data_IF_844425483235
#
_entry.id   IF_844425483235
#
_cell.length_a   1.000
_cell.length_b   1.000
_cell.length_c   1.000
_cell.angle_alpha   90.00
_cell.angle_beta   90.00
_cell.angle_gamma   90.00
#
_symmetry.space_group_name_H-M   'P 1'
#
loop_
_entity.id
_entity.type
_entity.pdbx_description
1 polymer ?
#
# COMPACT_ATOMS: atom_id res chain seq x y z
N UNK A 1 -25.33 0.26 36.70
CA UNK A 1 -26.28 0.62 35.27
C UNK A 1 -25.19 1.35 34.45
N UNK A 2 -24.84 0.88 33.26
CA UNK A 2 -23.83 1.86 31.92
C UNK A 2 -25.30 2.56 31.62
N UNK A 3 -24.61 4.05 31.55
CA UNK A 3 -25.19 5.11 30.97
C UNK A 3 -25.43 4.83 29.71
N UNK A 4 -26.40 3.94 28.79
CA UNK A 4 -26.61 3.88 27.65
C UNK A 4 -27.01 5.55 26.55
N UNK A 5 -27.52 6.14 27.47
CA UNK A 5 -27.45 7.29 26.70
C UNK A 5 -26.01 7.90 26.28
N UNK A 6 -25.18 8.20 26.96
CA UNK A 6 -23.69 8.09 26.98
C UNK A 6 -23.11 7.11 25.49
N UNK A 7 -23.85 6.38 24.87
CA UNK A 7 -22.99 5.31 24.65
C UNK A 7 -24.55 6.17 23.16
N UNK A 8 -25.64 6.26 22.97
CA UNK A 8 -25.80 6.78 21.84
C UNK A 8 -25.39 8.15 21.29
N UNK A 9 -24.96 8.73 22.64
CA UNK A 9 -24.50 10.57 22.15
C UNK A 9 -23.22 9.79 21.46
N UNK A 10 -21.90 9.11 21.94
CA UNK A 10 -21.11 8.91 21.68
C UNK A 10 -20.99 8.49 20.41
N UNK A 11 -21.93 7.18 19.79
CA UNK A 11 -22.00 6.66 18.37
C UNK A 11 -22.52 7.66 17.38
N UNK A 12 -23.41 8.63 17.88
CA UNK A 12 -24.06 9.81 17.25
C UNK A 12 -23.11 10.93 16.52
N UNK A 13 -22.24 10.87 17.33
CA UNK A 13 -20.89 12.26 17.35
C UNK A 13 -20.10 11.35 16.12
N UNK A 14 -19.89 9.85 16.59
CA UNK A 14 -18.86 9.24 15.30
C UNK A 14 -19.79 9.50 13.94
N UNK A 15 -20.73 8.80 13.72
CA UNK A 15 -21.50 9.08 12.49
C UNK A 15 -21.67 10.17 11.72
N UNK A 16 -21.61 11.34 12.82
CA UNK A 16 -21.77 12.45 12.09
C UNK A 16 -20.49 13.21 11.41
N UNK A 17 -19.40 12.08 12.46
CA UNK A 17 -17.75 12.57 11.97
C UNK A 17 -17.39 11.47 10.72
N UNK A 18 -18.46 10.33 10.54
CA UNK A 18 -18.44 9.71 9.50
C UNK A 18 -19.17 10.44 8.31
N UNK A 19 -19.63 11.19 8.33
CA UNK A 19 -20.85 12.12 6.99
C UNK A 19 -22.30 11.65 7.07
N UNK A 20 -22.53 10.82 8.10
CA UNK A 20 -23.98 10.42 8.24
C UNK A 20 -24.57 11.94 8.73
N UNK A 21 -25.85 12.00 8.65
CA UNK A 21 -27.32 12.96 8.62
C UNK A 21 -27.99 12.34 10.09
N UNK A 22 -27.61 13.01 11.41
CA UNK A 22 -29.32 12.42 11.79
C UNK A 22 -30.39 13.30 10.89
N UNK A 23 -31.77 12.56 11.42
CA UNK A 23 -32.90 12.66 11.01
C UNK A 23 -33.88 13.44 12.26
N UNK A 24 -33.93 12.09 13.06
CA UNK A 24 -34.60 12.06 14.38
C UNK A 24 -34.40 11.02 15.16
N UNK A 25 -34.71 10.74 16.71
CA UNK A 25 -34.81 9.88 17.15
C UNK A 25 -36.40 9.19 16.92
N UNK A 26 -36.94 7.95 16.85
CA UNK A 26 -38.13 7.23 16.84
C UNK A 26 -38.27 6.02 17.41
N UNK A 27 -39.33 5.56 17.73
CA UNK A 27 -39.76 4.20 18.26
C UNK A 27 -39.67 3.06 17.01
N UNK A 28 -38.64 2.23 17.15
CA UNK A 28 -38.72 0.77 16.33
C UNK A 28 -39.79 0.34 15.58
N UNK A 29 -39.88 0.87 14.27
CA UNK A 29 -41.14 0.39 13.88
C UNK A 29 -41.83 -0.86 13.73
N UNK A 30 -42.74 -1.18 13.93
CA UNK A 30 -43.25 -2.82 14.29
C UNK A 30 -41.89 -3.70 15.27
N UNK A 31 -41.20 -3.57 15.99
CA UNK A 31 -40.35 -3.89 17.19
C UNK A 31 -41.09 -4.17 18.10
N UNK A 32 -41.79 -3.51 18.69
CA UNK A 32 -42.17 -3.28 20.22
C UNK A 32 -41.38 -3.33 20.79
N UNK A 33 -40.01 -2.60 20.71
CA UNK A 33 -38.67 -2.46 21.58
C UNK A 33 -38.92 -0.76 22.63
N UNK A 34 -38.64 -1.40 24.14
CA UNK A 34 -38.68 -0.46 25.11
C UNK A 34 -38.41 0.78 24.33
N UNK A 35 -36.89 1.05 24.19
CA UNK A 35 -35.78 2.17 23.68
C UNK A 35 -36.46 2.24 22.18
N UNK A 36 -36.09 4.04 21.93
CA UNK A 36 -36.10 4.50 20.84
C UNK A 36 -34.46 4.29 19.84
N UNK A 37 -34.54 4.40 18.52
CA UNK A 37 -33.83 4.08 17.58
C UNK A 37 -33.47 6.15 17.07
N UNK A 38 -32.05 6.05 16.73
CA UNK A 38 -31.64 7.26 16.48
C UNK A 38 -31.81 6.82 14.71
N UNK A 39 -32.24 7.61 14.06
CA UNK A 39 -32.33 7.13 12.36
C UNK A 39 -31.15 8.72 11.72
N UNK A 40 -30.48 7.67 10.57
CA UNK A 40 -29.79 8.42 9.67
C UNK A 40 -29.59 7.78 8.68
N UNK A 41 -29.35 8.79 7.78
CA UNK A 41 -29.16 9.16 6.52
C UNK A 41 -27.57 9.26 6.15
N UNK A 42 -26.99 8.66 4.94
CA UNK A 42 -25.62 8.95 4.33
C UNK A 42 -25.86 9.17 2.86
N UNK A 43 -25.69 10.55 2.64
CA UNK A 43 -26.07 11.30 1.25
C UNK A 43 -24.66 10.75 0.25
N UNK A 44 -23.80 11.21 0.32
CA UNK A 44 -22.56 11.05 -0.17
C UNK A 44 -22.47 9.79 -0.56
N UNK A 45 -22.52 8.73 0.73
CA UNK A 45 -22.55 7.13 0.14
C UNK A 45 -23.86 6.59 -0.68
N UNK A 46 -25.11 7.60 -0.35
CA UNK A 46 -25.97 7.28 -1.31
C UNK A 46 -26.48 7.41 -2.88
N UNK A 47 -25.27 8.81 -3.14
CA UNK A 47 -25.10 8.89 -3.73
C UNK A 47 -23.74 8.28 -4.68
N UNK A 48 -23.10 7.75 -4.37
CA UNK A 48 -21.71 7.01 -4.76
C UNK A 48 -22.22 5.87 -4.96
N UNK A 49 -22.91 4.92 -4.60
CA UNK A 49 -23.70 4.12 -4.59
C UNK A 49 -24.40 3.93 -6.15
N UNK A 50 -25.16 5.23 -6.26
CA UNK A 50 -25.79 5.46 -7.59
C UNK A 50 -25.02 5.56 -8.76
N UNK A 51 -24.18 6.29 -8.62
CA UNK A 51 -22.80 6.52 -9.76
C UNK A 51 -22.24 5.53 -9.90
N UNK A 52 -22.32 4.63 -9.20
CA UNK A 52 -21.59 2.78 -9.44
C UNK A 52 -22.91 2.10 -9.95
N UNK A 53 -24.08 2.36 -10.35
CA UNK A 53 -24.92 1.59 -10.64
C UNK A 53 -25.59 0.45 -9.77
N UNK A 54 -25.17 0.84 -8.50
CA UNK A 54 -25.72 0.00 -7.26
C UNK A 54 -27.40 0.20 -6.87
N UNK A 55 -27.99 -0.85 -6.80
CA UNK A 55 -29.40 -0.34 -6.47
C UNK A 55 -29.94 -0.12 -4.91
N UNK A 56 -30.00 0.93 -4.92
CA UNK A 56 -29.66 1.45 -3.11
C UNK A 56 -31.57 1.45 -2.85
N UNK A 57 -31.75 -0.03 -2.39
CA UNK A 57 -32.67 -0.13 -1.44
C UNK A 57 -33.07 0.22 -0.39
N UNK A 58 -32.14 0.16 0.55
CA UNK A 58 -31.95 1.02 1.82
C UNK A 58 -30.94 1.76 1.90
N UNK A 59 -31.58 3.10 2.46
CA UNK A 59 -30.27 4.45 2.92
C UNK A 59 -30.74 4.88 4.13
N UNK A 60 -31.24 3.90 5.12
CA UNK A 60 -31.81 4.47 6.24
C UNK A 60 -30.68 3.63 7.20
N UNK A 61 -29.72 4.37 8.39
CA UNK A 61 -29.29 3.57 9.23
C UNK A 61 -29.65 3.58 10.51
N UNK A 62 -29.70 2.96 11.54
CA UNK A 62 -29.95 3.07 13.32
C UNK A 62 -29.05 3.00 14.14
N UNK A 63 -28.81 4.02 14.96
CA UNK A 63 -28.44 3.20 15.85
C UNK A 63 -28.99 2.79 17.36
N UNK A 64 -29.31 1.68 17.35
CA UNK A 64 -30.23 1.13 18.51
C UNK A 64 -30.18 -0.26 19.51
N UNK A 65 -30.30 -0.32 20.11
CA UNK A 65 -30.43 -1.54 21.56
C UNK A 65 -30.75 -2.82 20.26
N UNK A 66 -29.69 -3.79 20.85
CA UNK A 66 -30.01 -4.72 20.08
C UNK A 66 -30.79 -6.08 20.19
N UNK A 67 -31.27 -6.45 21.38
CA UNK A 67 -32.19 -6.68 21.97
C UNK A 67 -33.39 -6.00 22.78
N UNK A 68 -34.24 -6.43 23.91
CA UNK A 68 -34.96 -5.72 25.15
C UNK A 68 -33.89 -5.93 26.39
N UNK A 69 -33.48 -7.01 26.36
CA UNK A 69 -32.77 -7.27 27.51
C UNK A 69 -31.74 -6.12 27.99
N UNK A 70 -31.72 -6.01 29.68
CA UNK A 70 -31.08 -4.98 30.23
C UNK A 70 -29.86 -3.90 29.70
N UNK A 71 -28.83 -5.34 29.58
CA UNK A 71 -27.40 -5.07 29.24
C UNK A 71 -27.30 -5.17 27.69
N UNK A 72 -28.26 -5.32 26.62
CA UNK A 72 -28.03 -5.29 25.47
C UNK A 72 -26.86 -4.90 24.89
N UNK A 73 -26.39 -5.12 24.07
CA UNK A 73 -25.59 -4.27 22.98
C UNK A 73 -26.26 -2.99 22.34
N UNK A 74 -25.60 -1.93 21.70
CA UNK A 74 -26.20 -0.91 21.38
C UNK A 74 -25.48 -0.69 19.67
N UNK A 75 -25.78 -0.93 18.96
CA UNK A 75 -24.88 -1.10 17.30
C UNK A 75 -25.25 -0.24 16.32
N UNK A 76 -25.02 -0.07 14.84
CA UNK A 76 -25.70 0.21 14.26
C UNK A 76 -26.19 -1.00 13.66
N UNK A 77 -27.89 -0.84 12.73
CA UNK A 77 -28.82 -1.54 12.06
C UNK A 77 -29.03 -1.06 11.08
N UNK A 78 -28.76 -1.36 9.58
CA UNK A 78 -29.83 -1.26 7.86
C UNK A 78 -30.34 -2.52 7.77
N UNK A 79 -31.06 -2.12 6.52
CA UNK A 79 -31.90 -3.10 6.01
C UNK A 79 -31.08 -4.27 5.46
N UNK A 80 -31.55 -5.51 5.56
CA UNK A 80 -30.82 -7.00 5.18
C UNK A 80 -30.26 -6.50 3.50
N UNK A 81 -30.91 -5.70 2.77
CA UNK A 81 -30.47 -5.34 1.36
C UNK A 81 -29.80 -4.10 1.49
N UNK A 82 -29.16 -3.59 2.09
CA UNK A 82 -27.99 -2.61 2.00
C UNK A 82 -27.03 -2.82 1.78
N UNK A 83 -25.96 -2.50 0.78
CA UNK A 83 -24.76 -2.58 -0.31
C UNK A 83 -23.85 -2.81 1.24
N UNK A 84 -23.96 -2.32 2.22
CA UNK A 84 -22.94 -2.69 3.40
C UNK A 84 -22.66 -3.98 3.71
N UNK A 85 -23.85 -4.75 3.64
CA UNK A 85 -24.11 -6.16 4.11
C UNK A 85 -23.30 -7.17 3.38
N UNK A 86 -23.15 -6.74 2.07
CA UNK A 86 -23.19 -7.58 1.21
C UNK A 86 -22.02 -7.25 -0.20
N UNK A 87 -20.97 -6.57 0.54
CA UNK A 87 -19.76 -5.90 -0.62
C UNK A 87 -18.54 -5.91 0.31
N UNK A 88 -17.69 -6.32 -0.18
CA UNK A 88 -16.68 -6.49 0.08
C UNK A 88 -15.58 -5.23 0.62
N UNK A 89 -15.75 -4.33 0.15
CA UNK A 89 -15.44 -2.61 0.24
C UNK A 89 -15.54 -2.22 2.41
N UNK A 90 -16.52 -3.29 2.85
CA UNK A 90 -17.33 -2.63 4.03
C UNK A 90 -17.33 -3.89 4.76
N UNK A 91 -16.45 -3.79 6.28
CA UNK A 91 -16.32 -4.80 7.76
C UNK A 91 -17.35 -5.55 8.08
N UNK A 92 -17.55 -6.94 7.80
CA UNK A 92 -18.81 -7.55 8.04
C UNK A 92 -19.62 -7.33 9.64
N UNK A 93 -20.72 -7.65 9.31
CA UNK A 93 -21.21 -7.64 10.81
C UNK A 93 -20.92 -8.35 11.69
N UNK A 94 -20.64 -8.28 13.26
CA UNK A 94 -19.75 -8.35 14.28
C UNK A 94 -20.92 -9.15 15.25
N UNK A 95 -22.20 -8.80 15.19
CA UNK A 95 -23.46 -9.33 16.20
C UNK A 95 -24.75 -8.73 15.29
N UNK A 96 -26.16 -9.32 16.08
CA UNK A 96 -27.35 -9.59 15.06
C UNK A 96 -28.37 -9.07 15.74
N UNK A 97 -29.33 -7.85 15.12
CA UNK A 97 -30.91 -7.53 15.60
C UNK A 97 -31.55 -8.61 16.14
N UNK A 98 -32.32 -8.36 17.06
CA UNK A 98 -32.71 -9.52 17.76
C UNK A 98 -34.12 -9.71 16.47
N UNK A 99 -34.67 -8.47 15.95
CA UNK A 99 -35.58 -8.68 15.52
C UNK A 99 -35.13 -9.12 13.89
N UNK A 100 -35.47 -9.84 14.01
CA UNK A 100 -35.28 -10.93 12.02
C UNK A 100 -34.18 -11.18 11.96
N UNK A 101 -32.61 -10.80 12.78
CA UNK A 101 -31.67 -11.39 12.80
C UNK A 101 -31.05 -9.84 11.77
N UNK A 102 -30.95 -8.73 11.83
CA UNK A 102 -30.74 -7.86 11.18
C UNK A 102 -29.19 -7.65 11.21
N UNK A 103 -28.28 -7.84 10.31
CA UNK A 103 -27.01 -7.32 10.78
C UNK A 103 -27.08 -6.31 11.38
N UNK A 104 -25.80 -6.40 12.45
CA UNK A 104 -25.87 -5.19 13.21
C UNK A 104 -23.97 -4.97 13.40
N UNK A 105 -23.40 -3.52 13.49
CA UNK A 105 -21.84 -3.59 13.72
C UNK A 105 -22.16 -3.28 15.32
N UNK A 106 -21.14 -3.95 15.94
CA UNK A 106 -20.97 -2.64 17.55
C UNK A 106 -19.79 -2.52 17.82
N UNK A 107 -19.63 -1.67 18.68
CA UNK A 107 -17.55 -1.89 19.55
C UNK A 107 -18.08 -2.96 21.04
N UNK A 108 -16.85 -3.63 21.09
CA UNK A 108 -17.04 -4.01 22.48
C UNK A 108 -15.58 -3.39 22.55
N UNK A 109 -15.24 -4.22 24.05
CA UNK A 109 -13.54 -3.81 24.27
C UNK A 109 -12.28 -4.22 23.37
N UNK A 110 -12.31 -5.51 23.01
CA UNK A 110 -11.04 -5.75 22.32
C UNK A 110 -11.64 -5.62 20.73
N UNK A 111 -12.77 -5.69 20.39
CA UNK A 111 -13.52 -5.79 18.99
C UNK A 111 -13.98 -4.03 18.61
N UNK A 112 -13.35 -3.42 17.51
CA UNK A 112 -13.84 -2.38 16.87
C UNK A 112 -14.36 -2.50 15.73
N UNK A 113 -15.25 -3.44 15.08
CA UNK A 113 -16.14 -2.94 13.98
C UNK A 113 -16.74 -2.13 13.60
N UNK A 114 -17.62 -2.11 14.49
CA UNK A 114 -18.44 -0.70 13.84
C UNK A 114 -17.74 0.89 13.53
N UNK A 115 -16.08 1.02 14.85
CA UNK A 115 -15.14 1.93 14.16
C UNK A 115 -15.01 1.79 12.62
N UNK A 116 -14.40 0.42 12.39
CA UNK A 116 -13.50 -0.24 11.39
C UNK A 116 -14.74 0.40 9.88
N UNK A 117 -16.24 -0.34 10.62
CA UNK A 117 -16.69 0.16 8.87
C UNK A 117 -17.33 1.72 9.02
N UNK A 118 -16.89 2.52 9.76
CA UNK A 118 -16.92 3.74 9.84
C UNK A 118 -15.86 4.11 8.96
N UNK A 119 -14.91 3.44 9.11
CA UNK A 119 -13.18 3.89 8.71
C UNK A 119 -13.68 3.22 6.91
N UNK A 120 -14.04 2.23 6.88
CA UNK A 120 -14.09 1.95 5.56
C UNK A 120 -14.92 2.26 4.21
N UNK A 121 -15.92 2.77 5.36
CA UNK A 121 -17.33 3.47 4.73
C UNK A 121 -16.75 5.06 4.19
N UNK A 122 -15.53 5.73 4.96
CA UNK A 122 -14.77 6.91 4.32
C UNK A 122 -14.28 6.73 3.44
N UNK A 123 -13.29 5.28 3.36
CA UNK A 123 -12.27 4.73 2.39
C UNK A 123 -13.05 4.74 1.42
N UNK A 124 -14.28 4.03 1.15
CA UNK A 124 -14.52 3.40 -0.25
C UNK A 124 -15.52 5.08 -0.66
N UNK A 125 -15.77 5.82 0.36
CA UNK A 125 -16.19 7.25 -0.49
C UNK A 125 -15.30 8.43 -1.24
N UNK A 126 -14.02 8.27 -0.45
CA UNK A 126 -12.73 8.86 -0.74
C UNK A 126 -11.94 8.36 -1.76
N UNK A 127 -12.19 6.41 -2.37
CA UNK A 127 -12.17 6.20 -4.06
C UNK A 127 -12.59 6.94 -4.87
N UNK A 128 -11.65 6.38 -6.10
CA UNK A 128 -12.20 7.12 -7.36
C UNK A 128 -13.70 6.35 -7.87
N UNK A 129 -14.55 6.75 -8.19
CA UNK A 129 -15.70 6.18 -8.20
C UNK A 129 -15.62 5.40 -9.90
N UNK A 130 -16.82 4.19 -9.91
CA UNK A 130 -16.58 3.19 -10.40
C UNK A 130 -16.31 3.57 -12.07
N UNK A 131 -16.66 4.84 -12.99
CA UNK A 131 -16.44 5.20 -13.84
C UNK A 131 -14.94 5.74 -14.21
N UNK A 132 -14.19 5.24 -13.67
CA UNK A 132 -12.86 4.96 -13.90
C UNK A 132 -12.70 3.12 -13.76
N UNK A 133 -13.29 2.75 -13.43
CA UNK A 133 -13.06 1.26 -12.96
C UNK A 133 -13.09 -0.19 -14.53
N UNK A 134 -13.59 1.09 -15.66
CA UNK A 134 -13.42 0.44 -16.97
C UNK A 134 -11.83 0.12 -17.43
N UNK A 135 -11.45 0.49 -16.81
CA UNK A 135 -9.59 0.29 -17.01
C UNK A 135 -9.61 -0.76 -15.77
N UNK A 136 -9.98 -1.12 -14.91
CA UNK A 136 -9.25 -2.16 -14.03
C UNK A 136 -10.22 -3.31 -13.71
N UNK A 137 -11.18 -3.46 -14.36
CA UNK A 137 -12.09 -4.93 -14.68
C UNK A 137 -11.27 -5.60 -15.91
N UNK A 138 -10.06 -5.32 -16.49
CA UNK A 138 -9.65 -6.13 -17.25
C UNK A 138 -7.86 -6.52 -16.82
N UNK A 139 -7.41 -6.11 -15.68
CA UNK A 139 -6.61 -6.25 -15.20
C UNK A 139 -6.57 -7.81 -14.52
N UNK A 140 -5.46 -8.74 -15.10
CA UNK A 140 -5.53 -10.36 -14.32
C UNK A 140 -4.47 -10.18 -13.62
N UNK A 141 -4.87 -11.45 -12.93
CA UNK A 141 -3.87 -11.53 -11.31
C UNK A 141 -2.73 -12.85 -11.39
N UNK A 142 -1.99 -12.45 -10.93
CA UNK A 142 -0.34 -13.36 -10.68
C UNK A 142 -0.07 -14.02 -9.83
N UNK A 143 0.56 -14.84 -9.79
CA UNK A 143 1.14 -15.69 -8.53
C UNK A 143 2.56 -15.46 -9.06
N UNK A 144 3.10 -14.42 -8.56
CA UNK A 144 5.09 -14.98 -8.68
C UNK A 144 5.50 -15.31 -7.68
N UNK A 145 6.20 -16.36 -7.30
CA UNK A 145 7.22 -17.08 -6.40
C UNK A 145 9.01 -16.23 -6.02
N UNK A 146 8.80 -17.07 -4.70
CA UNK A 146 10.49 -16.69 -4.15
C UNK A 146 10.80 -17.79 -3.45
N UNK A 147 12.15 -18.45 -3.57
CA UNK A 147 12.85 -19.66 -2.63
C UNK A 147 13.81 -18.73 -2.24
N UNK A 148 14.36 -18.83 -1.11
CA UNK A 148 15.63 -18.39 -0.76
C UNK A 148 16.65 -19.58 -0.94
N UNK A 149 16.53 -21.05 -1.28
CA UNK A 149 17.44 -22.14 -1.34
C UNK A 149 17.70 -21.71 -3.10
N UNK A 150 16.93 -20.83 -4.06
CA UNK A 150 17.64 -20.85 -5.22
C UNK A 150 17.80 -19.09 -5.71
N UNK A 151 17.62 -18.23 -4.72
CA UNK A 151 17.86 -16.95 -5.28
C UNK A 151 17.82 -16.34 -3.66
N UNK A 152 19.17 -15.99 -3.02
CA UNK A 152 19.20 -15.11 -1.73
C UNK A 152 19.01 -13.60 -2.20
N UNK A 153 17.52 -13.38 -1.26
CA UNK A 153 17.65 -11.90 -1.31
C UNK A 153 18.37 -10.89 -0.34
N UNK A 154 19.95 -10.78 -0.69
CA UNK A 154 20.49 -10.33 0.33
C UNK A 154 20.31 -8.58 0.49
N UNK A 155 19.62 -8.14 -0.14
CA UNK A 155 19.33 -6.71 0.52
C UNK A 155 17.81 -6.21 0.85
N UNK A 156 17.17 -8.06 1.36
CA UNK A 156 15.54 -7.72 1.71
C UNK A 156 15.34 -6.87 2.80
N UNK A 157 16.11 -7.24 3.72
CA UNK A 157 15.68 -6.56 5.16
C UNK A 157 16.07 -5.00 4.61
N UNK A 158 16.90 -4.11 4.00
CA UNK A 158 16.92 -3.11 3.40
C UNK A 158 15.82 -2.43 2.73
N UNK A 159 15.51 -3.56 1.58
CA UNK A 159 14.16 -3.07 1.05
C UNK A 159 13.13 -2.91 1.59
N UNK A 160 12.60 -3.82 2.65
CA UNK A 160 11.73 -3.95 3.58
C UNK A 160 11.97 -2.38 4.06
N UNK A 161 12.81 -1.90 4.72
CA UNK A 161 13.21 -0.95 5.70
C UNK A 161 12.89 0.39 4.39
N UNK A 162 13.06 0.53 3.12
CA UNK A 162 12.63 1.31 2.71
C UNK A 162 11.28 1.53 2.06
N UNK A 163 10.89 0.12 1.87
CA UNK A 163 9.11 0.46 1.81
C UNK A 163 8.59 0.76 2.98
N UNK A 164 8.80 0.77 3.85
CA UNK A 164 8.34 0.72 5.12
C UNK A 164 8.81 2.74 6.08
N UNK A 165 9.33 3.23 5.41
CA UNK A 165 9.86 4.60 5.84
C UNK A 165 9.82 5.54 4.41
N UNK A 166 10.01 4.94 3.21
CA UNK A 166 10.03 5.83 2.01
C UNK A 166 8.77 5.70 1.26
N UNK A 167 7.97 4.09 1.30
CA UNK A 167 6.41 4.39 0.91
C UNK A 167 6.53 3.51 -0.21
N UNK A 168 7.12 3.05 -1.27
CA UNK A 168 7.18 2.59 -2.47
C UNK A 168 8.61 1.69 -2.46
N UNK A 169 8.59 0.15 -3.04
CA UNK A 169 9.64 -0.51 -3.25
C UNK A 169 9.72 -1.52 -4.83
N UNK A 170 10.96 -0.95 -5.32
CA UNK A 170 10.06 -1.43 -6.60
C UNK A 170 11.08 -2.88 -7.04
N UNK A 171 10.48 -4.00 -6.79
CA UNK A 171 11.17 -5.38 -7.19
C UNK A 171 11.44 -6.02 -8.73
N UNK A 172 12.34 -5.87 -9.34
CA UNK A 172 12.41 -7.03 -10.60
C UNK A 172 12.22 -8.42 -10.29
N UNK A 173 11.32 -8.73 -10.95
CA UNK A 173 10.29 -10.16 -10.51
C UNK A 173 10.70 -10.99 -11.93
N UNK A 174 11.03 -12.42 -11.32
CA UNK A 174 11.01 -12.94 -12.84
C UNK A 174 9.57 -13.84 -12.77
N UNK A 175 9.00 -13.86 -13.68
CA UNK A 175 7.66 -14.23 -14.38
C UNK A 175 7.28 -15.29 -15.24
N UNK A 176 8.87 -15.87 -14.83
CA UNK A 176 8.97 -17.79 -15.59
C UNK A 176 8.75 -17.53 -16.77
N UNK A 177 8.26 -18.30 -17.56
CA UNK A 177 7.88 -18.20 -18.89
C UNK A 177 6.33 -17.44 -19.39
N UNK A 178 6.08 -16.61 -18.39
CA UNK A 178 4.91 -15.75 -18.49
C UNK A 178 4.88 -15.01 -19.45
N UNK A 179 4.00 -14.52 -20.76
CA UNK A 179 4.15 -13.60 -21.38
C UNK A 179 2.78 -12.48 -21.45
N UNK A 180 1.59 -13.30 -20.28
CA UNK A 180 0.87 -12.56 -20.77
C UNK A 180 0.65 -11.24 -19.71
N UNK A 181 1.56 -11.05 -18.53
CA UNK A 181 1.99 -9.91 -17.81
C UNK A 181 1.65 -8.28 -18.24
N UNK A 182 0.94 -7.86 -17.75
CA UNK A 182 0.79 -6.36 -18.44
C UNK A 182 1.13 -5.21 -17.17
N UNK A 183 1.42 -3.93 -17.43
CA UNK A 183 1.46 -2.85 -16.64
C UNK A 183 0.32 -2.84 -16.48
N UNK A 184 0.03 -2.91 -14.83
CA UNK A 184 -1.50 -2.44 -14.21
C UNK A 184 -1.61 -4.17 -13.97
N UNK A 185 -0.94 -5.09 -14.24
CA UNK A 185 -1.72 -6.83 -13.49
C UNK A 185 -1.38 -6.72 -11.90
N UNK A 186 -2.16 -7.33 -11.41
CA UNK A 186 -2.43 -7.38 -10.08
C UNK A 186 -1.56 -8.36 -9.82
N UNK A 187 -0.34 -8.45 -8.69
CA UNK A 187 0.74 -9.00 -8.29
C UNK A 187 0.47 -10.16 -7.12
N UNK A 188 0.64 -11.11 -6.61
CA UNK A 188 0.98 -11.89 -5.48
C UNK A 188 2.32 -12.41 -4.92
N UNK A 189 3.18 -12.44 -3.99
CA UNK A 189 4.38 -13.08 -3.74
C UNK A 189 4.13 -14.00 -2.72
N UNK A 190 4.41 -15.41 -3.20
CA UNK A 190 4.33 -16.44 -2.56
C UNK A 190 6.03 -17.15 -1.97
N UNK A 191 6.58 -16.86 -0.73
CA UNK A 191 8.13 -17.88 -0.11
C UNK A 191 7.42 -19.76 -0.14
N UNK A 192 8.71 -20.19 -0.62
CA UNK A 192 8.89 -21.61 -1.19
C UNK A 192 10.08 -22.05 -0.19
N UNK A 193 9.84 -23.19 -0.13
CA UNK A 193 11.63 -23.87 -0.61
C UNK A 193 11.16 -23.99 0.96
N UNK A 194 11.46 -23.34 1.57
CA UNK A 194 12.31 -22.86 3.43
C UNK A 194 10.93 -22.16 4.11
N UNK A 195 10.45 -22.67 5.25
CA UNK A 195 9.29 -22.14 6.26
C UNK A 195 9.78 -21.00 6.52
N UNK A 196 8.75 -20.12 7.25
CA UNK A 196 7.53 -20.36 6.88
C UNK A 196 7.04 -20.00 5.20
N UNK A 197 6.76 -21.22 4.85
CA UNK A 197 5.86 -21.05 3.31
C UNK A 197 4.19 -20.34 3.55
N UNK A 198 4.21 -19.18 2.95
CA UNK A 198 3.05 -18.58 2.53
C UNK A 198 3.08 -17.20 1.50
N UNK A 199 2.40 -16.34 1.27
CA UNK A 199 2.07 -15.28 1.03
C UNK A 199 2.38 -14.21 1.80
N UNK A 200 3.86 -13.35 1.02
CA UNK A 200 4.88 -12.62 1.93
C UNK A 200 4.37 -10.76 1.28
N UNK A 201 3.50 -10.95 0.26
CA UNK A 201 3.29 -9.28 -0.23
C UNK A 201 2.49 -9.50 -1.70
N UNK A 202 1.87 -8.60 -2.04
CA UNK A 202 1.22 -7.81 -2.80
C UNK A 202 1.92 -6.48 -3.50
N UNK A 203 1.75 -6.38 -5.00
CA UNK A 203 1.85 -5.03 -5.62
C UNK A 203 1.37 -5.61 -6.91
N UNK A 204 1.50 -4.61 -7.66
CA UNK A 204 0.81 -4.12 -9.34
C UNK A 204 2.44 -4.20 -10.07
N UNK A 205 2.23 -4.95 -11.64
CA UNK A 205 2.99 -5.06 -12.48
C UNK A 205 3.35 -3.58 -12.91
N UNK A 206 4.44 -2.76 -12.58
CA UNK A 206 5.22 -1.62 -13.05
C UNK A 206 5.16 -1.86 -14.37
N UNK A 207 5.85 -2.83 -14.87
CA UNK A 207 5.73 -2.98 -16.67
C UNK A 207 5.16 -4.53 -17.16
N UNK A 208 5.02 -4.14 -18.43
CA UNK A 208 4.87 -5.60 -18.92
C UNK A 208 6.14 -6.36 -18.93
N UNK A 209 5.86 -7.70 -19.36
CA UNK A 209 6.97 -8.98 -19.15
C UNK A 209 7.67 -8.09 -20.22
N UNK A 210 9.07 -8.24 -19.87
CA UNK A 210 10.35 -8.14 -20.50
C UNK A 210 11.69 -8.94 -20.49
N UNK A 211 12.63 -9.56 -21.75
CA UNK A 211 13.19 -10.45 -21.67
C UNK A 211 14.64 -9.92 -21.21
N UNK A 212 15.50 -10.43 -19.76
CA UNK A 212 16.66 -10.25 -19.38
C UNK A 212 17.42 -11.36 -19.44
N UNK A 213 18.85 -11.06 -19.13
CA UNK A 213 19.33 -12.39 -18.84
C UNK A 213 19.28 -13.52 -17.81
N UNK A 214 19.24 -14.33 -17.83
CA UNK A 214 18.40 -15.35 -16.66
C UNK A 214 19.07 -15.10 -15.17
N UNK A 215 18.94 -14.99 -14.22
CA UNK A 215 19.24 -14.89 -13.12
C UNK A 215 20.28 -15.64 -12.29
N UNK A 216 20.76 -16.72 -12.70
CA UNK A 216 21.63 -17.98 -12.51
C UNK A 216 23.06 -17.26 -13.23
N UNK A 217 23.29 -16.38 -14.18
CA UNK A 217 24.13 -16.00 -14.70
C UNK A 217 24.59 -16.77 -16.07
N UNK A 218 23.50 -17.81 -16.30
CA UNK A 218 24.28 -18.76 -17.49
C UNK A 218 24.30 -17.98 -19.03
N UNK A 219 25.65 -18.03 -19.56
CA UNK A 219 25.97 -17.13 -20.80
C UNK A 219 24.79 -17.41 -21.71
N UNK A 220 24.09 -17.02 -22.73
CA UNK A 220 23.22 -17.20 -23.74
C UNK A 220 21.80 -17.40 -23.06
N UNK A 221 21.63 -17.60 -21.90
CA UNK A 221 20.46 -17.60 -21.55
C UNK A 221 19.43 -16.77 -20.73
N UNK A 222 17.94 -16.39 -21.09
CA UNK A 222 17.23 -15.26 -20.48
C UNK A 222 16.03 -16.02 -19.82
N UNK A 223 15.41 -15.03 -19.14
CA UNK A 223 14.44 -14.88 -18.25
C UNK A 223 13.34 -14.36 -18.77
N UNK A 224 12.01 -14.03 -18.42
CA UNK A 224 11.29 -13.10 -18.46
C UNK A 224 10.83 -12.32 -17.25
N UNK A 225 10.98 -11.32 -17.04
CA UNK A 225 10.63 -10.59 -16.16
C UNK A 225 9.70 -9.31 -16.12
N UNK A 226 9.13 -9.03 -14.85
CA UNK A 226 8.55 -7.86 -14.50
C UNK A 226 8.81 -6.71 -13.76
N UNK A 227 8.73 -5.59 -13.64
CA UNK A 227 9.02 -5.01 -12.32
C UNK A 227 7.95 -4.54 -11.90
N UNK A 228 7.85 -4.86 -10.58
CA UNK A 228 6.81 -5.06 -9.31
C UNK A 228 6.60 -4.28 -8.35
N UNK A 229 5.55 -2.84 -8.27
CA UNK A 229 5.63 -1.94 -7.63
C UNK A 229 5.11 -2.54 -6.23
N UNK A 230 5.19 -3.12 -5.17
CA UNK A 230 4.82 -3.79 -3.60
C UNK A 230 3.78 -2.83 -3.16
N UNK A 231 3.08 -3.24 -2.79
CA UNK A 231 2.11 -2.19 -1.78
C UNK A 231 1.95 -3.09 -0.41
N UNK A 232 2.64 -4.19 -0.24
CA UNK A 232 2.67 -5.02 1.12
C UNK A 232 4.00 -5.64 0.82
N UNK A 233 4.76 -5.82 1.29
CA UNK A 233 6.02 -6.83 1.61
C UNK A 233 6.38 -7.17 2.73
N UNK A 234 6.49 -8.10 3.68
CA UNK A 234 6.51 -8.61 4.98
C UNK A 234 7.69 -9.77 4.94
N UNK A 235 8.66 -9.23 6.36
CA UNK A 235 9.85 -10.20 6.50
C UNK A 235 9.02 -11.29 7.07
N UNK A 236 9.58 -12.64 6.50
CA UNK A 236 9.32 -13.85 6.57
C UNK A 236 10.09 -14.09 7.89
N UNK A 237 11.54 -13.76 8.36
CA UNK A 237 12.39 -13.90 9.43
C UNK A 237 11.60 -13.51 10.75
N UNK A 238 10.55 -12.54 10.74
CA UNK A 238 10.54 -11.92 11.70
C UNK A 238 8.80 -11.71 11.60
N UNK A 239 8.44 -11.95 10.76
CA UNK A 239 7.02 -11.67 10.89
C UNK A 239 6.10 -13.06 10.08
N UNK A 240 4.91 -13.24 10.77
CA UNK A 240 4.32 -14.65 10.16
C UNK A 240 3.27 -14.47 8.54
N UNK A 241 3.30 -14.97 7.47
CA UNK A 241 2.78 -15.21 6.43
C UNK A 241 1.42 -15.22 5.90
N UNK A 242 0.66 -15.30 5.08
CA UNK A 242 -0.71 -16.10 5.22
C UNK A 242 -0.10 -17.60 4.37
N UNK A 243 -0.32 -18.26 5.38
CA UNK A 243 0.04 -19.93 5.12
C UNK A 243 -0.37 -20.58 4.65
N UNK A 244 -0.28 -21.75 3.61
CA UNK A 244 -1.07 -22.44 2.38
C UNK A 244 -2.14 -22.83 3.07
N UNK A 245 -2.60 -23.81 4.25
CA UNK A 245 -3.69 -23.81 5.07
C UNK A 245 -5.07 -22.49 4.44
N UNK A 246 -4.75 -21.63 4.32
CA UNK A 246 -5.33 -20.12 4.43
C UNK A 246 -5.96 -20.15 3.18
N UNK A 247 -4.99 -20.51 1.51
CA UNK A 247 -5.15 -20.40 0.69
C UNK A 247 -5.81 -21.94 -0.02
N UNK A 248 -5.73 -23.29 0.70
CA UNK A 248 -6.28 -24.07 0.52
C UNK A 248 -8.14 -23.61 0.74
N UNK A 249 -7.76 -23.59 2.23
CA UNK A 249 -9.59 -23.17 2.70
C UNK A 249 -10.12 -22.47 1.51
N UNK A 250 -10.09 -21.22 0.60
CA UNK A 250 -10.40 -20.89 -0.18
C UNK A 250 -10.55 -21.73 -2.04
N UNK A 251 -9.53 -22.46 -2.13
CA UNK A 251 -9.87 -22.91 -2.93
C UNK A 251 -10.21 -24.81 -2.62
N UNK A 252 -11.09 -24.72 -2.85
CA UNK A 252 -11.83 -26.76 -2.41
C UNK A 252 -11.75 -27.36 -3.12
N UNK A 253 -12.03 -27.16 -4.62
CA UNK A 253 -11.79 -27.80 -5.44
C UNK A 253 -10.11 -27.84 -6.02
N UNK A 254 -9.73 -27.76 -5.49
CA UNK A 254 -7.96 -27.27 -6.23
C UNK A 254 -7.73 -27.21 -7.83
N UNK A 255 -8.02 -25.73 -7.70
CA UNK A 255 -8.21 -25.20 -9.28
C UNK A 255 -7.61 -24.40 -9.38
N UNK A 256 -6.18 -24.20 -8.50
CA UNK A 256 -5.22 -23.18 -8.58
C UNK A 256 -3.78 -23.78 -8.14
N UNK A 257 -2.46 -23.78 -8.51
CA UNK A 257 -1.48 -24.61 -8.45
C UNK A 257 -0.85 -23.39 -7.33
N UNK A 258 -1.24 -23.17 -6.10
CA UNK A 258 -0.15 -22.40 -4.59
C UNK A 258 0.89 -22.60 -4.67
N UNK A 259 1.47 -23.65 -4.94
CA UNK A 259 3.16 -24.07 -4.86
C UNK A 259 3.57 -24.40 -6.21
N UNK A 260 3.64 -23.35 -6.91
CA UNK A 260 4.06 -23.65 -8.10
C UNK A 260 5.75 -23.72 -8.57
N UNK A 261 6.34 -24.59 -9.48
CA UNK A 261 7.73 -24.90 -9.79
C UNK A 261 8.45 -23.87 -10.78
N UNK A 262 7.54 -23.11 -11.53
CA UNK A 262 8.10 -21.45 -11.66
C UNK A 262 6.90 -20.77 -11.43
N UNK A 263 7.35 -19.28 -11.03
CA UNK A 263 6.65 -18.21 -10.67
C UNK A 263 5.98 -17.49 -12.09
N UNK A 264 4.92 -16.62 -11.68
CA UNK A 264 4.21 -15.94 -12.67
C UNK A 264 3.08 -16.70 -13.13
N UNK A 265 2.70 -17.54 -12.53
CA UNK A 265 1.22 -17.89 -12.91
C UNK A 265 -0.18 -17.77 -12.99
N UNK A 266 -1.17 -17.14 -13.92
CA UNK A 266 -2.20 -16.47 -13.22
C UNK A 266 -3.23 -17.46 -12.56
N UNK A 267 -3.40 -15.97 -11.42
CA UNK A 267 -4.40 -16.95 -10.76
C UNK A 267 -5.61 -17.48 -11.27
N UNK A 268 -6.80 -18.28 -10.51
CA UNK A 268 -7.56 -18.35 -11.59
C UNK A 268 -8.93 -17.67 -10.85
N UNK A 269 -9.67 -17.05 -12.05
CA UNK A 269 -10.67 -15.41 -11.89
C UNK A 269 -11.47 -16.03 -10.83
N UNK A 270 -12.24 -17.31 -10.64
CA UNK A 270 -13.00 -17.16 -9.58
C UNK A 270 -12.47 -17.43 -8.32
N UNK A 271 -11.16 -17.16 -8.02
CA UNK A 271 -10.26 -17.24 -6.54
C UNK A 271 -9.75 -16.00 -6.56
N UNK A 272 -9.79 -15.16 -7.50
CA UNK A 272 -9.33 -13.88 -7.31
C UNK A 272 -9.98 -12.57 -6.23
N UNK A 273 -11.05 -12.92 -5.93
CA UNK A 273 -11.97 -12.04 -5.07
C UNK A 273 -11.66 -12.76 -3.38
N UNK A 274 -11.37 -14.04 -3.65
CA UNK A 274 -11.70 -14.73 -2.41
C UNK A 274 -9.84 -14.63 -1.92
N UNK A 275 -8.98 -14.45 -2.75
CA UNK A 275 -7.40 -14.56 -2.25
C UNK A 275 -7.62 -12.67 -1.69
N UNK A 276 -7.92 -11.38 -2.44
CA UNK A 276 -8.17 -10.78 -1.73
C UNK A 276 -8.59 -10.10 -1.10
N UNK A 277 -9.82 -11.08 -0.23
CA UNK A 277 -10.33 -11.12 0.74
C UNK A 277 -9.33 -11.81 2.06
N UNK A 278 -8.95 -12.95 1.64
CA UNK A 278 -8.12 -13.69 2.70
C UNK A 278 -6.50 -12.85 3.14
N UNK A 279 -6.60 -12.28 2.00
CA UNK A 279 -5.01 -11.14 2.30
C UNK A 279 -5.48 -10.04 3.06
N UNK A 280 -6.26 -9.67 2.61
CA UNK A 280 -6.57 -7.69 3.26
C UNK A 280 -6.97 -8.08 4.73
N UNK A 281 -7.96 -9.30 4.89
CA UNK A 281 -8.01 -9.79 6.47
C UNK A 281 -7.17 -10.21 6.91
N UNK A 282 -6.03 -10.70 6.48
CA UNK A 282 -4.45 -11.20 7.56
C UNK A 282 -3.62 -9.99 7.50
N UNK A 283 -3.61 -8.73 6.47
CA UNK A 283 -2.79 -7.41 6.29
C UNK A 283 -3.92 -6.91 7.72
N UNK A 284 -4.84 -6.67 7.80
CA UNK A 284 -5.63 -5.64 9.33
C UNK A 284 -5.45 -6.62 10.35
N UNK A 285 -5.22 -8.31 9.75
CA UNK A 285 -5.25 -8.68 11.46
C UNK A 285 -3.42 -8.18 12.09
N UNK A 286 -2.57 -8.41 11.29
CA UNK A 286 -1.50 -8.90 11.93
C UNK A 286 -0.93 -6.98 11.66
N UNK A 287 -2.26 -6.40 11.46
CA UNK A 287 -1.23 -4.58 11.49
C UNK A 287 -0.21 -4.00 10.55
N UNK A 288 -0.06 -4.96 9.11
CA UNK A 288 0.73 -4.99 7.98
C UNK A 288 0.62 -3.41 7.43
N UNK A 289 -0.99 -2.91 7.67
CA UNK A 289 -1.48 -1.88 6.75
C UNK A 289 -0.83 -0.35 7.11
N UNK A 290 0.41 -0.45 6.87
CA UNK A 290 1.54 0.62 7.18
C UNK A 290 0.47 2.01 6.33
N UNK A 291 0.37 3.31 6.41
CA UNK A 291 -0.64 4.12 6.31
C UNK A 291 -0.08 4.74 5.03
N UNK A 292 0.26 4.45 3.82
CA UNK A 292 1.34 4.78 2.92
C UNK A 292 0.57 4.96 1.49
N UNK A 293 0.09 3.73 1.20
CA UNK A 293 -1.16 3.18 0.13
C UNK A 293 -2.75 4.18 0.13
N UNK A 294 -2.35 4.77 1.44
CA UNK A 294 -3.56 5.59 1.47
C UNK A 294 -3.89 6.90 1.14
N UNK A 295 -2.73 7.37 0.65
CA UNK A 295 -2.84 8.97 0.16
C UNK A 295 -2.24 8.94 -1.10
N UNK A 296 -3.04 9.03 -2.51
CA UNK A 296 -2.76 9.60 -3.70
C UNK A 296 -4.21 10.30 -3.39
N UNK A 297 -3.86 11.88 -3.10
CA UNK A 297 -5.02 12.92 -2.88
C UNK A 297 -4.72 13.95 -4.42
N UNK A 298 -5.06 13.48 -5.22
CA UNK A 298 -5.20 14.74 -6.49
C UNK A 298 -6.07 15.44 -6.09
N UNK A 299 -5.53 16.68 -4.84
CA UNK A 299 -5.67 18.04 -5.09
C UNK A 299 -7.16 18.46 -5.55
N UNK A 300 -7.71 18.73 -4.02
CA UNK A 300 -9.47 18.87 -3.64
C UNK A 300 -9.65 19.99 -2.36
N UNK A 301 -8.89 21.03 -2.83
CA UNK A 301 -9.41 22.52 -1.99
C UNK A 301 -8.90 22.47 -0.44
N UNK A 302 -9.33 24.33 -0.12
CA UNK A 302 -8.43 24.25 1.41
C UNK A 302 -9.13 23.92 2.54
N UNK A 303 -8.50 23.92 3.60
CA UNK A 303 -8.69 24.47 5.41
C UNK A 303 -7.14 24.14 5.72
N UNK A 304 -7.13 25.75 6.04
CA UNK A 304 -5.94 25.90 6.14
C UNK A 304 -5.62 25.50 7.83
N UNK A 305 -4.83 24.30 8.07
CA UNK A 305 -4.13 24.05 8.98
C UNK A 305 -2.49 23.96 9.48
N UNK A 306 -1.75 24.41 9.66
CA UNK A 306 -0.43 23.81 9.54
C UNK A 306 -0.12 23.22 10.61
N UNK A 307 0.41 21.80 10.24
CA UNK A 307 0.99 20.85 10.70
C UNK A 307 2.29 21.12 10.44
N UNK A 308 3.47 21.12 11.32
CA UNK A 308 4.75 21.08 10.80
C UNK A 308 4.99 19.65 10.93
N UNK A 309 6.00 18.84 9.82
CA UNK A 309 6.32 18.04 10.19
C UNK A 309 6.12 16.92 9.01
N UNK A 310 5.53 17.44 8.02
CA UNK A 310 5.01 16.98 6.79
C UNK A 310 6.25 16.49 5.82
N UNK A 311 6.74 15.52 5.79
CA UNK A 311 7.78 15.35 4.63
C UNK A 311 7.59 15.99 3.35
N UNK A 312 7.86 16.74 3.05
CA UNK A 312 7.17 17.32 1.52
C UNK A 312 8.50 15.88 0.50
N UNK A 313 8.07 15.38 -0.21
CA UNK A 313 8.26 14.17 -1.12
C UNK A 313 9.00 15.17 -2.05
N UNK A 314 10.53 15.43 -2.08
CA UNK A 314 11.15 15.68 -2.87
C UNK A 314 11.60 14.90 -4.34
N UNK A 315 10.61 14.85 -5.21
CA UNK A 315 11.05 13.65 -5.90
C UNK A 315 12.87 13.21 -6.80
N UNK A 316 14.09 12.90 -5.93
CA UNK A 316 14.92 12.62 -6.56
C UNK A 316 14.76 11.55 -7.53
N UNK A 317 13.71 11.44 -8.19
CA UNK A 317 13.92 10.15 -9.51
C UNK A 317 14.83 10.57 -10.81
N UNK A 318 16.17 10.11 -10.21
CA UNK A 318 17.11 10.09 -11.25
C UNK A 318 18.73 9.28 -10.91
N UNK A 319 17.90 7.90 -10.79
CA UNK A 319 18.37 7.03 -11.96
C UNK A 319 20.23 6.29 -11.11
N UNK A 320 19.83 5.63 -10.10
CA UNK A 320 21.06 4.48 -9.94
C UNK A 320 20.74 3.63 -10.89
N UNK A 321 20.80 3.88 -11.98
CA UNK A 321 20.62 2.62 -12.90
C UNK A 321 21.62 1.84 -13.59
N UNK A 322 22.65 1.57 -12.50
CA UNK A 322 23.70 0.06 -13.00
C UNK A 322 24.55 0.49 -11.58
N UNK A 323 24.12 -0.64 -10.77
CA UNK A 323 24.70 -0.76 -9.26
C UNK A 323 26.44 -1.27 -9.87
N UNK A 324 26.74 -2.23 -10.71
CA UNK A 324 28.17 -1.95 -10.90
C UNK A 324 28.77 -0.51 -11.29
N UNK A 325 28.41 0.01 -12.51
CA UNK A 325 28.72 1.17 -12.50
C UNK A 325 28.85 2.51 -10.90
N UNK A 326 27.71 2.22 -10.17
CA UNK A 326 28.18 3.03 -8.54
C UNK A 326 29.38 2.23 -7.95
N UNK A 327 29.02 1.08 -8.07
CA UNK A 327 30.82 -0.07 -7.40
C UNK A 327 31.99 0.47 -8.68
N UNK A 328 32.07 0.60 -9.68
CA UNK A 328 33.50 1.08 -9.90
C UNK A 328 33.22 2.00 -9.69
N UNK A 329 32.66 3.43 -9.77
CA UNK A 329 33.37 4.98 -9.23
C UNK A 329 33.50 4.94 -8.16
N UNK A 330 32.63 4.36 -7.18
CA UNK A 330 33.22 4.16 -5.49
C UNK A 330 34.69 3.71 -5.37
N UNK A 331 34.93 2.50 -6.30
CA UNK A 331 35.85 1.97 -5.99
C UNK A 331 37.26 2.49 -6.45
N UNK A 332 37.04 3.34 -7.58
CA UNK A 332 37.89 4.68 -7.86
C UNK A 332 38.06 5.73 -7.37
N UNK A 333 37.01 6.13 -6.74
CA UNK A 333 36.90 8.00 -5.78
C UNK A 333 36.87 7.52 -4.13
N UNK A 334 36.54 6.71 -4.31
CA UNK A 334 36.04 6.22 -2.86
C UNK A 334 34.63 6.95 -1.83
N UNK A 335 34.67 7.18 -0.43
CA UNK A 335 33.15 7.45 -0.07
C UNK A 335 33.47 8.87 0.32
N UNK A 336 34.48 9.46 -0.17
CA UNK A 336 34.11 10.97 0.15
C UNK A 336 33.84 11.95 -0.95
N UNK A 337 33.04 12.67 -0.13
CA UNK A 337 32.26 14.06 -0.80
C UNK A 337 32.93 14.44 -2.07
N UNK A 338 33.22 14.68 -3.45
CA UNK A 338 33.86 15.08 -4.18
C UNK A 338 33.77 16.97 -4.21
N UNK A 339 32.62 17.09 -3.52
CA UNK A 339 32.16 18.95 -3.82
C UNK A 339 32.57 18.76 -2.20
N UNK A 340 32.69 18.52 -1.04
CA UNK A 340 32.74 18.77 0.43
C UNK A 340 33.35 18.45 0.90
N UNK A 341 33.92 17.14 0.48
CA UNK A 341 34.71 16.03 1.46
C UNK A 341 34.46 15.79 2.35
N UNK A 342 32.93 15.85 2.72
CA UNK A 342 32.57 14.87 4.00
C UNK A 342 32.32 13.55 3.49
N UNK A 343 32.74 12.69 4.78
CA UNK A 343 32.81 11.16 4.47
C UNK A 343 32.19 10.31 5.48
N UNK A 344 30.64 9.84 5.49
CA UNK A 344 29.99 9.52 6.85
C UNK A 344 30.57 8.87 7.50
N UNK A 345 31.21 7.62 6.67
CA UNK A 345 31.78 6.44 7.66
C UNK A 345 32.86 7.28 8.56
N UNK A 346 33.60 8.02 8.75
CA UNK A 346 34.69 8.61 9.14
C UNK A 346 33.75 9.71 10.72
N UNK A 347 32.51 10.08 10.22
CA UNK A 347 31.88 10.78 10.74
C UNK A 347 30.70 10.15 11.74
N UNK A 348 30.20 9.30 11.41
CA UNK A 348 28.93 8.58 12.09
C UNK A 348 29.39 6.62 12.38
N UNK A 349 30.61 6.09 12.07
CA UNK A 349 31.03 5.15 12.11
C UNK A 349 30.43 4.31 11.33
N UNK A 350 29.69 2.74 11.64
CA UNK A 350 29.25 1.97 10.86
C UNK A 350 28.31 2.30 10.51
N UNK A 351 27.76 3.06 10.72
CA UNK A 351 26.38 3.61 10.47
C UNK A 351 26.40 4.31 9.19
N UNK A 352 27.50 4.99 9.00
CA UNK A 352 27.72 5.56 7.68
C UNK A 352 28.60 4.83 6.70
N UNK A 353 29.03 3.62 6.72
CA UNK A 353 29.62 2.95 6.05
C UNK A 353 28.50 2.66 4.89
N UNK A 354 29.65 3.07 3.49
CA UNK A 354 28.95 3.08 2.07
C UNK A 354 27.96 3.64 1.70
N UNK A 355 27.43 4.72 2.92
CA UNK A 355 26.48 5.53 2.24
C UNK A 355 27.05 7.07 1.75
N UNK A 356 27.03 6.83 0.55
CA UNK A 356 27.45 8.03 -0.49
C UNK A 356 26.68 7.77 -1.70
N UNK A 357 25.89 9.41 -1.99
CA UNK A 357 25.28 9.41 -3.66
C UNK A 357 26.21 9.15 -5.32
N UNK A 358 25.87 8.60 -5.81
CA UNK A 358 26.81 8.80 -6.96
C UNK A 358 25.82 9.84 -8.03
N UNK A 359 26.41 10.98 -8.36
CA UNK A 359 25.77 11.84 -9.35
C UNK A 359 26.44 11.83 -10.77
N UNK A 360 25.86 11.77 -11.72
CA UNK A 360 25.80 11.94 -13.43
C UNK A 360 26.37 12.90 -13.46
N UNK A 361 27.99 13.24 -13.99
CA UNK A 361 28.46 14.54 -14.10
C UNK A 361 27.35 15.18 -15.53
N UNK A 362 27.70 14.28 -16.57
CA UNK A 362 26.62 14.43 -17.49
C UNK A 362 24.98 14.82 -17.92
N UNK A 363 24.39 15.71 -18.01
CA UNK A 363 22.71 15.52 -17.93
C UNK A 363 22.40 14.27 -18.88
N UNK A 364 21.63 13.27 -18.99
CA UNK A 364 21.47 12.33 -19.26
C UNK A 364 20.10 12.99 -20.18
N UNK A 365 19.32 13.60 -19.99
CA UNK A 365 17.79 14.58 -20.09
C UNK A 365 18.10 15.04 -21.55
N UNK A 366 18.79 14.98 -22.05
CA UNK A 366 19.56 15.60 -23.57
C UNK A 366 19.61 14.81 -24.48
N UNK A 367 19.74 13.17 -24.18
CA UNK A 367 20.55 12.40 -25.26
C UNK A 367 19.12 10.97 -24.80
N UNK A 368 18.22 11.11 -26.09
CA UNK A 368 17.19 10.30 -25.91
C UNK A 368 17.19 8.66 -26.17
N UNK A 369 18.81 7.82 -26.37
CA UNK A 369 18.34 6.48 -26.26
C UNK A 369 19.69 5.78 -24.89
N UNK A 370 19.86 4.63 -25.55
CA UNK A 370 20.82 3.80 -24.64
C UNK A 370 22.03 4.39 -24.84
N UNK A 371 22.52 4.57 -23.30
CA UNK A 371 23.89 5.34 -23.17
C UNK A 371 25.01 4.15 -22.56
N UNK A 372 26.06 3.91 -23.17
CA UNK A 372 26.92 3.32 -21.88
C UNK A 372 27.98 4.31 -21.16
N UNK A 373 27.74 4.38 -19.91
CA UNK A 373 28.14 5.07 -18.69
C UNK A 373 29.13 5.00 -18.89
N UNK A 374 30.40 5.61 -18.76
CA UNK A 374 31.57 5.65 -17.95
C UNK A 374 31.48 5.84 -16.69
N UNK A 375 31.92 4.77 -16.15
CA UNK A 375 32.04 4.88 -14.12
C UNK A 375 32.64 5.74 -13.51
N UNK A 376 34.03 6.02 -14.67
CA UNK A 376 34.98 7.32 -14.02
C UNK A 376 34.98 8.51 -14.58
N UNK A 377 34.04 8.62 -15.77
CA UNK A 377 34.38 10.26 -16.62
C UNK A 377 33.09 10.74 -16.18
N UNK A 378 31.98 9.61 -16.39
CA UNK A 378 30.64 10.59 -16.39
C UNK A 378 29.96 10.36 -14.80
N UNK A 379 30.50 9.68 -13.94
CA UNK A 379 30.23 9.65 -12.18
C UNK A 379 30.77 10.02 -11.14
N UNK A 380 30.18 10.57 -10.07
CA UNK A 380 31.29 11.28 -9.34
C UNK A 380 30.12 11.55 -7.68
N UNK A 381 30.76 11.07 -6.81
CA UNK A 381 30.62 10.67 -5.29
C UNK A 381 30.28 12.28 -4.66
N UNK A 382 29.03 12.16 -3.96
CA UNK A 382 28.54 13.45 -3.39
C UNK A 382 28.05 12.86 -2.34
N UNK A 383 27.52 13.72 -0.85
CA UNK A 383 26.41 13.49 0.31
C UNK A 383 25.18 14.08 -0.23
N UNK A 384 24.43 13.68 0.12
CA UNK A 384 23.24 14.07 -0.30
C UNK A 384 22.67 15.66 -0.15
N UNK A 385 22.98 16.44 0.97
CA UNK A 385 22.86 18.01 0.45
C UNK A 385 23.91 18.70 -0.59
N UNK A 386 24.68 17.71 -0.74
CA UNK A 386 25.36 18.30 -2.15
C UNK A 386 24.49 18.15 -3.00
N UNK A 387 24.27 16.78 -3.27
CA UNK A 387 23.36 16.12 -4.32
C UNK A 387 22.19 17.04 -4.64
N UNK A 388 21.70 17.50 -3.59
CA UNK A 388 20.03 17.99 -3.65
C UNK A 388 20.95 19.98 -4.04
N UNK A 389 21.75 20.52 -3.60
CA UNK A 389 22.00 21.55 -4.10
C UNK A 389 22.47 21.51 -5.85
N UNK A 390 23.04 20.43 -6.00
CA UNK A 390 23.21 20.58 -7.86
C UNK A 390 21.79 20.23 -8.66
N UNK A 391 20.88 19.83 -7.88
CA UNK A 391 19.82 19.93 -8.46
C UNK A 391 18.73 20.72 -8.33
N UNK A 392 19.23 21.88 -7.27
CA UNK A 392 18.02 23.22 -7.00
C UNK A 392 17.58 23.94 -8.16
N UNK A 393 17.84 23.52 -9.34
CA UNK A 393 17.42 24.43 -10.37
C UNK A 393 17.59 23.66 -11.72
N UNK A 394 16.71 23.56 -12.79
CA UNK A 394 15.73 23.35 -13.51
C UNK A 394 17.18 22.51 -14.47
N UNK A 395 18.48 22.85 -14.86
CA UNK A 395 19.13 22.62 -15.25
C UNK A 395 20.75 22.64 -14.24
N UNK A 396 20.88 21.75 -13.88
CA UNK A 396 21.45 20.99 -12.77
C UNK A 396 23.11 21.47 -13.15
N UNK A 397 23.60 22.33 -11.40
CA UNK A 397 24.24 23.32 -11.30
C UNK A 397 25.80 21.88 -11.66
N UNK A 398 26.79 22.61 -11.81
CA UNK A 398 28.13 21.39 -12.05
C UNK A 398 28.56 21.76 -10.57
N UNK A 399 29.77 20.34 -10.50
CA UNK A 399 30.21 20.26 -9.42
C UNK A 399 31.19 21.71 -8.78
N UNK A 400 31.65 22.46 -9.68
CA UNK A 400 32.54 23.52 -9.71
C UNK A 400 31.44 24.90 -9.18
N UNK A 401 30.40 24.79 -10.07
CA UNK A 401 29.93 26.09 -9.53
C UNK A 401 29.46 25.75 -7.56
N UNK A 402 28.88 24.76 -7.31
CA UNK A 402 28.54 24.40 -6.35
C UNK A 402 29.55 24.82 -5.26
N UNK A 403 30.80 24.19 -5.50
CA UNK A 403 32.35 24.44 -4.98
C UNK A 403 32.66 26.15 -5.04
N UNK A 404 32.38 26.89 -5.44
CA UNK A 404 32.54 28.40 -5.88
C UNK A 404 31.30 29.12 -4.69
N UNK A 405 30.34 28.21 -5.03
CA UNK A 405 29.32 28.91 -3.88
C UNK A 405 29.22 28.66 -2.49
N UNK A 406 29.93 27.32 -2.57
CA UNK A 406 29.70 26.86 -0.96
C UNK A 406 31.43 27.72 0.17
N UNK A 407 32.23 27.91 -1.12
CA UNK A 407 33.45 28.78 -0.77
C UNK A 407 33.31 30.07 -0.41
N UNK A 408 32.16 30.93 -0.50
CA UNK A 408 31.90 32.17 -0.99
C UNK A 408 32.03 32.75 1.33
N UNK A 409 33.02 33.33 1.33
CA UNK A 409 33.22 33.80 2.59
C UNK A 409 31.73 34.43 3.18
N UNK A 410 31.13 34.19 4.39
CA UNK A 410 30.13 34.94 5.04
C UNK A 410 29.95 35.80 5.48
N UNK A 411 29.91 37.06 4.83
CA UNK A 411 29.50 38.47 5.57
C UNK A 411 29.42 38.52 6.62
N UNK A 412 29.78 38.70 7.68
CA UNK A 412 29.17 39.09 8.56
C UNK A 412 28.36 40.29 8.97
N UNK A 413 27.02 39.71 9.36
CA UNK A 413 26.18 41.13 9.90
C UNK A 413 25.87 41.06 11.45
#
# INVERSE_FOLDING_TARGET
MVNRRAIYDSLHLKLEEAGFQFEREQKPHHQNRKETELVFVHPRLTKKFKDEGHPVKANKFYIKALSDEPDCEIGLVTGKTSILNNNINFIPANSLDSHKEAPAWVNRESDKTLNNLLKSIKHYLDSPSQSHAENRNNSNTFLCSWNPNNWDWVDLKENIYYHENVGTFEGRWSCGNSKSIRKGDRIFLIRLGVEPKGIMGSGYAKTSYYVAPHWNGEEGKTANYIDVEFDTLINPEENPLLNIESLESIDPNNIQTWLPQQGGISVNKELVNSLESIWFDFIIKNNYAKTSFLFNEEAGNKIDTFREGKSIEVTQTRYERNPEARRRCLSHYGYSCAVCHFNFERYFGEVGKGFIHVHHVNQISSIGNEYNVDPIKDLIPVCPNCHAMIHSRKTAFTIQEIKKIRDIPIKKK
#
